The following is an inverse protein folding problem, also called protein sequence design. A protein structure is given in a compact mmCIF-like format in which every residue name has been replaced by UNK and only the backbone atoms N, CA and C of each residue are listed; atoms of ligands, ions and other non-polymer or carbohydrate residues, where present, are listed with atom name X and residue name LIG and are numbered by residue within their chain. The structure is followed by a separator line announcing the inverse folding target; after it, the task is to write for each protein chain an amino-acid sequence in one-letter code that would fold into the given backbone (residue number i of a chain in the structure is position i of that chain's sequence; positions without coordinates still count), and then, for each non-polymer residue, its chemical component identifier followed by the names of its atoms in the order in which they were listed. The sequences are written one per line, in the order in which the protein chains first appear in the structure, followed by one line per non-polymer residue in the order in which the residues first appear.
data_IF_952273916107
#
_entry.id   IF_952273916107
#
_cell.length_a   1.000
_cell.length_b   1.000
_cell.length_c   1.000
_cell.angle_alpha   90.00
_cell.angle_beta   90.00
_cell.angle_gamma   90.00
#
_symmetry.space_group_name_H-M   'P 1'
#
loop_
_entity.id
_entity.type
_entity.pdbx_description
1 polymer ?
#
# COMPACT_ATOMS: atom_id res chain seq x y z
N UNK A 1 -15.03 11.74 -26.36
CA UNK A 1 -14.44 11.54 -25.07
C UNK A 1 -12.54 11.74 -25.02
N UNK A 2 -12.72 12.64 -24.12
CA UNK A 2 -10.90 13.13 -23.52
C UNK A 2 -10.54 12.17 -22.25
N UNK A 3 -9.64 11.95 -22.02
CA UNK A 3 -9.11 11.66 -20.36
C UNK A 3 -7.67 11.72 -20.39
N UNK A 4 -7.38 12.53 -19.29
CA UNK A 4 -5.86 12.70 -19.05
C UNK A 4 -6.10 12.57 -17.36
N UNK A 5 -4.98 11.88 -17.24
CA UNK A 5 -4.35 11.14 -15.90
C UNK A 5 -3.34 11.68 -15.43
N UNK A 6 -2.95 12.23 -13.94
CA UNK A 6 -2.05 12.83 -13.60
C UNK A 6 -2.06 12.28 -12.52
N UNK A 7 -0.39 12.15 -11.46
CA UNK A 7 -0.33 11.78 -10.43
C UNK A 7 0.61 12.73 -9.60
N UNK A 8 0.44 13.10 -8.29
CA UNK A 8 1.56 13.71 -7.55
C UNK A 8 1.71 13.39 -6.17
N UNK A 9 2.92 13.28 -6.02
CA UNK A 9 4.12 12.74 -4.85
C UNK A 9 5.11 14.08 -4.86
N UNK A 10 5.16 14.81 -3.22
CA UNK A 10 6.57 15.61 -3.15
C UNK A 10 7.22 14.78 -2.19
N UNK A 11 8.49 14.75 -3.75
CA UNK A 11 10.05 13.72 -2.82
C UNK A 11 10.53 14.68 -1.37
N UNK A 12 9.48 14.89 -0.57
CA UNK A 12 10.09 15.51 1.10
C UNK A 12 9.06 15.37 2.00
N UNK A 13 8.01 15.18 1.82
CA UNK A 13 7.30 14.27 3.20
C UNK A 13 6.63 13.18 2.80
N UNK A 14 6.88 11.95 3.16
CA UNK A 14 5.97 10.51 3.06
C UNK A 14 4.54 10.73 3.18
N UNK A 15 3.57 10.93 1.99
CA UNK A 15 2.37 11.46 1.96
C UNK A 15 1.77 10.29 0.92
N UNK A 16 0.46 10.04 0.79
CA UNK A 16 -0.29 9.11 -0.56
C UNK A 16 -0.54 10.15 -1.54
N UNK A 17 -0.31 9.19 -2.65
CA UNK A 17 -0.21 9.10 -3.79
C UNK A 17 -1.33 10.34 -4.09
N UNK A 18 -1.00 11.13 -4.52
CA UNK A 18 -2.37 12.05 -4.95
C UNK A 18 -3.07 11.37 -6.57
N UNK A 19 -4.13 11.28 -6.95
CA UNK A 19 -4.64 10.73 -8.52
C UNK A 19 -5.45 11.56 -8.76
N UNK A 20 -5.14 12.04 -10.24
CA UNK A 20 -6.29 12.77 -10.86
C UNK A 20 -6.35 12.34 -12.03
N UNK A 21 -7.69 12.24 -12.41
CA UNK A 21 -8.49 11.63 -13.75
C UNK A 21 -9.09 13.00 -13.83
N UNK A 22 -8.91 13.30 -15.62
CA UNK A 22 -9.99 14.25 -15.77
C UNK A 22 -10.04 13.99 -17.09
N UNK A 23 -11.56 13.92 -17.22
CA UNK A 23 -12.01 13.19 -18.39
C UNK A 23 -13.60 14.22 -19.15
N UNK A 24 -13.53 14.37 -20.26
CA UNK A 24 -14.60 15.01 -20.93
C UNK A 24 -15.00 14.52 -22.05
N UNK A 25 -16.50 14.62 -22.33
CA UNK A 25 -17.09 14.11 -23.71
C UNK A 25 -17.03 15.63 -24.36
N UNK A 26 -16.25 14.96 -25.51
CA UNK A 26 -15.55 16.17 -26.19
C UNK A 26 -16.13 16.33 -27.66
N UNK A 27 -17.67 15.37 -27.64
CA UNK A 27 -18.29 15.04 -28.84
C UNK A 27 -19.85 15.95 -29.28
N UNK A 28 -19.90 16.35 -30.10
CA UNK A 28 -21.32 16.61 -30.51
C UNK A 28 -22.39 15.93 -29.73
N UNK A 29 -22.66 14.63 -29.59
CA UNK A 29 -23.60 13.27 -29.11
C UNK A 29 -23.51 13.83 -27.48
N UNK A 30 -24.34 13.45 -26.59
CA UNK A 30 -24.60 13.00 -25.14
C UNK A 30 -23.84 11.65 -25.12
N UNK A 31 -22.95 11.21 -24.29
CA UNK A 31 -22.37 9.77 -24.05
C UNK A 31 -23.60 9.59 -23.24
N UNK A 32 -23.83 7.73 -23.10
CA UNK A 32 -24.76 7.12 -21.43
C UNK A 32 -23.96 6.03 -20.92
N UNK A 33 -24.19 5.63 -20.32
CA UNK A 33 -23.65 4.46 -19.47
C UNK A 33 -21.80 4.91 -19.36
N UNK A 34 -21.36 5.72 -18.81
CA UNK A 34 -20.08 6.12 -19.28
C UNK A 34 -19.71 5.73 -17.27
N UNK A 35 -18.57 5.15 -17.69
CA UNK A 35 -17.85 4.42 -16.34
C UNK A 35 -16.36 4.27 -16.55
N UNK A 36 -15.83 4.93 -15.55
CA UNK A 36 -14.35 5.05 -15.16
C UNK A 36 -13.83 4.45 -14.34
N UNK A 37 -12.73 3.58 -14.94
CA UNK A 37 -12.58 2.34 -14.29
C UNK A 37 -10.53 3.18 -14.21
N UNK A 38 -9.96 2.34 -13.35
CA UNK A 38 -8.69 2.67 -12.56
C UNK A 38 -7.87 1.59 -12.49
N UNK A 39 -6.94 1.09 -12.55
CA UNK A 39 -6.57 0.03 -12.21
C UNK A 39 -4.77 0.33 -11.82
N UNK A 40 -5.06 0.54 -10.60
CA UNK A 40 -3.80 0.78 -9.53
C UNK A 40 -2.53 -0.31 -9.64
N UNK A 41 -1.67 -0.49 -9.93
CA UNK A 41 -0.50 -1.22 -9.83
C UNK A 41 -0.17 -2.01 -8.52
N UNK A 42 0.57 -3.55 -8.66
CA UNK A 42 0.20 -3.92 -7.63
C UNK A 42 1.47 -3.57 -6.19
N UNK A 43 1.01 -3.25 -4.85
CA UNK A 43 1.68 -2.82 -4.29
C UNK A 43 1.41 -1.09 -4.06
N UNK A 44 0.05 -0.95 -4.61
CA UNK A 44 -0.49 0.70 -3.94
C UNK A 44 -2.17 0.08 -3.53
N UNK A 45 -2.12 0.21 -2.67
CA UNK A 45 -3.29 0.18 -1.56
C UNK A 45 -4.09 1.45 -1.69
N UNK A 46 -5.18 0.96 -1.79
CA UNK A 46 -6.52 2.01 -1.76
C UNK A 46 -7.57 1.53 -0.68
N UNK A 47 -8.20 2.33 0.11
CA UNK A 47 -9.73 1.90 1.00
C UNK A 47 -10.15 3.45 1.09
N UNK A 48 -11.56 3.33 1.56
CA UNK A 48 -12.26 4.35 1.33
C UNK A 48 -12.12 5.21 2.53
N UNK A 49 -11.68 4.04 3.54
CA UNK A 49 -10.96 4.56 4.81
C UNK A 49 -10.15 5.66 5.17
N UNK A 50 -9.41 5.54 3.88
CA UNK A 50 -7.85 6.03 3.98
C UNK A 50 -7.79 7.28 3.05
N UNK A 51 -9.19 7.05 1.79
CA UNK A 51 -9.19 7.70 0.89
C UNK A 51 -9.68 9.50 1.39
N UNK A 52 -7.89 10.32 1.05
CA UNK A 52 -8.36 11.89 1.64
C UNK A 52 -8.73 12.65 0.32
N UNK A 53 -8.94 12.20 -0.86
CA UNK A 53 -8.73 12.93 -2.27
C UNK A 53 -10.46 13.86 -1.95
N UNK A 54 -10.18 14.92 -2.85
CA UNK A 54 -11.44 15.61 -3.25
C UNK A 54 -12.87 14.81 -3.96
N UNK A 55 -12.56 14.09 -4.80
CA UNK A 55 -13.12 13.14 -6.15
C UNK A 55 -14.25 12.62 -5.24
N UNK A 56 -15.54 12.34 -5.97
CA UNK A 56 -16.13 11.03 -5.47
C UNK A 56 -15.48 9.81 -5.36
N UNK A 57 -15.93 9.05 -4.03
CA UNK A 57 -15.66 7.41 -3.89
C UNK A 57 -15.40 6.58 -5.04
N UNK A 58 -15.36 5.55 -5.29
CA UNK A 58 -15.59 4.58 -6.45
C UNK A 58 -16.56 4.15 -5.58
N UNK A 59 -17.65 3.42 -6.42
CA UNK A 59 -18.75 2.43 -5.62
C UNK A 59 -17.98 1.14 -5.88
N UNK A 60 -16.91 0.48 -6.37
CA UNK A 60 -16.68 -0.73 -6.11
C UNK A 60 -14.72 -0.56 -6.22
N UNK A 61 -14.43 -1.59 -5.04
CA UNK A 61 -12.69 -2.11 -5.26
C UNK A 61 -12.26 -3.31 -5.43
N UNK A 62 -11.60 -3.89 -6.10
CA UNK A 62 -11.46 -5.24 -6.08
C UNK A 62 -9.90 -5.67 -6.44
N UNK A 63 -9.78 -6.10 -5.36
CA UNK A 63 -7.85 -6.87 -5.50
C UNK A 63 -8.14 -7.84 -6.19
N UNK A 64 -7.15 -8.16 -7.21
CA UNK A 64 -7.04 -8.85 -8.64
C UNK A 64 -6.09 -9.77 -8.07
N UNK A 65 -6.13 -11.26 -8.97
CA UNK A 65 -5.22 -12.35 -8.52
C UNK A 65 -3.46 -11.65 -8.69
N UNK A 66 -3.09 -11.03 -9.77
CA UNK A 66 -1.86 -10.10 -10.39
C UNK A 66 -1.26 -9.16 -8.80
N UNK A 67 -2.35 -8.64 -8.05
CA UNK A 67 -1.85 -7.84 -7.15
C UNK A 67 -2.30 -6.71 -7.46
N UNK A 68 -3.03 -6.12 -8.20
CA UNK A 68 -3.26 -4.83 -9.09
C UNK A 68 -4.64 -4.55 -8.20
N UNK A 69 -4.94 -3.59 -8.33
CA UNK A 69 -6.59 -3.29 -8.00
C UNK A 69 -7.30 -2.34 -8.28
N UNK A 70 -8.53 -2.63 -8.56
CA UNK A 70 -9.22 -2.16 -9.69
C UNK A 70 -10.05 -1.11 -8.93
N UNK A 71 -10.33 -0.06 -9.74
CA UNK A 71 -11.35 0.75 -8.68
C UNK A 71 -12.35 1.65 -9.90
N UNK A 72 -13.86 1.52 -9.51
CA UNK A 72 -14.95 1.44 -10.55
C UNK A 72 -15.71 2.55 -10.48
N UNK A 73 -16.30 4.22 -10.99
CA UNK A 73 -16.70 4.83 -10.95
C UNK A 73 -18.17 4.83 -12.07
N UNK A 74 -19.16 4.70 -11.41
CA UNK A 74 -20.50 4.54 -12.69
C UNK A 74 -20.52 6.16 -12.36
N UNK A 75 -20.34 6.79 -13.90
CA UNK A 75 -20.69 8.52 -13.80
C UNK A 75 -22.05 8.48 -14.54
N UNK A 76 -22.63 7.61 -15.10
CA UNK A 76 -24.31 7.83 -16.16
C UNK A 76 -24.40 8.54 -17.31
N UNK A 77 -24.91 9.21 -17.55
CA UNK A 77 -24.98 10.13 -18.69
C UNK A 77 -23.72 11.32 -18.32
N UNK A 78 -23.53 11.61 -19.79
CA UNK A 78 -22.62 12.56 -19.77
C UNK A 78 -22.85 13.59 -21.09
N UNK A 79 -23.54 14.65 -20.88
CA UNK A 79 -23.82 15.80 -21.92
C UNK A 79 -22.97 15.68 -22.97
N UNK A 80 -23.00 16.05 -24.59
CA UNK A 80 -22.25 16.87 -25.34
C UNK A 80 -21.69 17.84 -24.72
N UNK A 81 -19.96 18.29 -25.07
CA UNK A 81 -19.30 19.65 -24.77
C UNK A 81 -19.74 19.30 -23.01
N UNK A 82 -19.38 18.22 -22.33
CA UNK A 82 -19.65 18.60 -20.90
C UNK A 82 -18.72 18.99 -19.59
N UNK A 83 -17.78 20.07 -20.79
CA UNK A 83 -16.52 20.63 -19.95
C UNK A 83 -15.60 19.04 -18.91
N UNK A 84 -14.67 19.71 -18.74
CA UNK A 84 -13.79 18.85 -17.68
C UNK A 84 -14.61 18.47 -16.26
N UNK A 85 -14.26 17.11 -15.77
CA UNK A 85 -14.90 16.41 -15.46
C UNK A 85 -13.57 15.93 -14.62
N UNK A 86 -13.90 15.86 -13.03
CA UNK A 86 -12.29 15.18 -12.30
C UNK A 86 -12.78 14.30 -11.26
N UNK A 87 -12.32 13.34 -11.10
CA UNK A 87 -11.91 12.30 -9.82
C UNK A 87 -10.15 12.68 -9.27
N UNK A 88 -10.79 12.86 -8.19
CA UNK A 88 -9.27 12.81 -7.49
C UNK A 88 -9.16 12.05 -5.78
N UNK A 89 -8.26 10.89 -5.94
CA UNK A 89 -8.51 10.23 -4.72
C UNK A 89 -7.04 9.86 -4.62
N UNK A 90 -6.84 9.30 -2.88
CA UNK A 90 -5.32 9.09 -2.46
C UNK A 90 -5.08 7.43 -2.41
N UNK A 91 -4.09 7.03 -2.67
CA UNK A 91 -3.72 5.61 -2.29
C UNK A 91 -2.10 5.26 -2.06
N UNK A 92 -1.71 4.51 -1.42
CA UNK A 92 -0.41 4.85 -0.83
C UNK A 92 0.23 3.49 -0.98
N UNK A 93 1.70 3.50 -1.58
CA UNK A 93 2.33 2.50 -2.21
C UNK A 93 3.04 1.45 -0.45
N UNK A 94 3.30 0.36 -0.74
CA UNK A 94 3.75 -0.60 0.31
C UNK A 94 5.01 0.22 1.02
N UNK A 95 5.38 -0.13 2.36
CA UNK A 95 6.83 -0.05 2.94
C UNK A 95 7.86 -0.56 2.15
N UNK A 96 7.26 -1.61 1.44
CA UNK A 96 8.49 -2.98 0.77
C UNK A 96 9.00 -2.57 -0.30
N UNK A 97 8.63 -1.11 -0.88
CA UNK A 97 9.07 -0.94 -2.39
C UNK A 97 10.23 -0.38 -2.25
N UNK A 98 11.18 -0.52 -3.20
CA UNK A 98 12.61 -0.79 -2.96
C UNK A 98 12.90 1.05 -4.16
N UNK A 99 13.90 1.36 -4.08
CA UNK A 99 14.15 2.59 -4.81
C UNK A 99 14.62 2.09 -6.11
N UNK A 100 13.90 2.78 -6.85
CA UNK A 100 13.40 3.06 -8.51
C UNK A 100 12.40 1.74 -8.71
N UNK A 101 11.70 0.94 -7.96
CA UNK A 101 10.34 1.03 -8.61
C UNK A 101 9.96 1.95 -9.22
N UNK A 102 8.93 1.27 -10.28
CA UNK A 102 8.07 2.09 -11.27
C UNK A 102 6.29 1.74 -10.73
N UNK A 103 5.64 2.25 -10.72
CA UNK A 103 4.03 2.20 -10.70
C UNK A 103 3.36 2.88 -11.61
N UNK A 104 3.13 2.00 -12.22
CA UNK A 104 2.51 2.29 -13.51
C UNK A 104 0.57 2.10 -13.71
N UNK A 105 0.02 3.24 -13.31
CA UNK A 105 -1.19 3.36 -13.04
C UNK A 105 -2.11 3.49 -15.00
N UNK A 106 -2.96 2.78 -14.77
CA UNK A 106 -4.09 3.02 -15.94
C UNK A 106 -5.34 3.14 -15.59
N UNK A 107 -6.20 3.69 -16.51
CA UNK A 107 -7.63 4.48 -16.38
C UNK A 107 -7.91 3.87 -17.95
N UNK A 108 -9.15 3.99 -17.42
CA UNK A 108 -10.14 4.10 -19.30
C UNK A 108 -11.63 4.18 -18.90
N UNK A 109 -11.93 4.86 -19.54
CA UNK A 109 -13.40 5.13 -19.47
C UNK A 109 -14.23 4.64 -20.83
N UNK A 110 -14.78 3.71 -20.75
CA UNK A 110 -16.05 2.63 -21.15
C UNK A 110 -17.43 4.09 -21.51
N UNK A 111 -17.89 3.97 -22.81
CA UNK A 111 -19.08 4.20 -22.82
C UNK A 111 -20.40 4.53 -24.03
N UNK A 112 -21.46 4.95 -24.14
CA UNK A 112 -22.29 4.06 -25.77
C UNK A 112 -22.68 5.65 -25.95
N UNK A 113 -23.34 5.67 -26.88
CA UNK A 113 -23.63 7.00 -27.63
C UNK A 113 -25.24 7.18 -26.76
N UNK A 114 -25.43 8.58 -27.34
CA UNK A 114 -26.70 8.58 -26.47
C UNK A 114 -28.26 7.84 -27.12
N UNK A 115 -28.77 7.56 -25.68
CA UNK A 115 -29.43 6.35 -26.26
C UNK A 115 -29.26 4.53 -26.57
N UNK A 116 -27.92 4.61 -25.80
CA UNK A 116 -27.06 2.78 -25.05
C UNK A 116 -27.13 1.98 -26.08
N UNK A 117 -27.37 2.38 -28.13
CA UNK A 117 -27.68 2.09 -28.73
C UNK A 117 -26.31 0.88 -29.03
N UNK A 118 -24.96 2.15 -29.20
CA UNK A 118 -23.79 1.64 -29.50
C UNK A 118 -22.87 2.13 -28.62
N UNK A 119 -21.64 0.63 -28.35
CA UNK A 119 -20.76 0.93 -27.73
C UNK A 119 -19.48 1.55 -28.48
N UNK A 120 -19.19 1.97 -27.46
CA UNK A 120 -17.41 2.77 -28.26
C UNK A 120 -16.46 1.75 -27.37
N UNK A 121 -15.53 1.78 -28.36
CA UNK A 121 -13.99 1.38 -28.00
C UNK A 121 -13.74 2.19 -26.46
N UNK A 122 -13.20 1.59 -25.74
CA UNK A 122 -12.90 2.63 -24.10
C UNK A 122 -11.34 3.73 -24.68
N UNK A 123 -11.64 4.91 -23.96
CA UNK A 123 -10.63 5.91 -24.13
C UNK A 123 -9.52 5.70 -23.14
N UNK A 124 -8.63 5.22 -22.64
CA UNK A 124 -7.19 4.95 -22.12
C UNK A 124 -6.16 5.96 -21.76
N UNK A 125 -6.07 6.33 -20.85
CA UNK A 125 -4.47 6.90 -20.68
C UNK A 125 -4.03 6.48 -19.02
N UNK A 126 -2.66 6.72 -18.90
CA UNK A 126 -1.41 6.01 -17.52
C UNK A 126 -0.65 6.96 -17.28
N UNK A 127 -0.51 6.87 -16.18
CA UNK A 127 0.81 7.94 -15.57
C UNK A 127 1.73 6.76 -14.42
N UNK A 128 2.83 6.98 -14.72
CA UNK A 128 4.02 6.37 -13.93
C UNK A 128 4.80 7.44 -13.01
N UNK A 129 5.27 6.58 -11.93
CA UNK A 129 5.84 7.52 -11.15
C UNK A 129 7.08 6.44 -9.98
N UNK A 130 8.22 6.53 -10.24
CA UNK A 130 9.23 5.89 -9.53
C UNK A 130 9.27 6.31 -7.73
N UNK A 131 9.53 5.55 -6.74
CA UNK A 131 10.16 5.16 -5.91
C UNK A 131 11.27 5.91 -5.52
N UNK A 132 11.65 6.81 -5.13
CA UNK A 132 12.72 7.81 -4.96
C UNK A 132 13.53 7.49 -3.43
N UNK A 133 14.46 7.11 -3.07
CA UNK A 133 14.98 6.52 -2.00
C UNK A 133 14.84 8.05 -1.01
N UNK A 134 14.75 7.61 0.25
CA UNK A 134 15.28 9.16 1.31
C UNK A 134 16.35 8.26 2.18
N UNK A 135 17.78 8.45 2.27
CA UNK A 135 18.24 7.95 3.38
C UNK A 135 17.50 7.91 4.78
N UNK A 136 17.42 6.50 5.73
CA UNK A 136 17.28 6.22 6.57
C UNK A 136 18.00 6.95 7.53
N UNK A 137 16.87 7.41 9.03
CA UNK A 137 17.80 7.90 10.21
C UNK A 137 18.85 6.88 10.67
N UNK A 138 18.70 5.40 10.73
CA UNK A 138 19.66 5.08 11.27
C UNK A 138 20.19 4.77 12.73
N UNK A 139 18.24 4.25 13.16
CA UNK A 139 18.31 3.91 14.58
C UNK A 139 16.71 3.34 14.85
N UNK A 140 16.52 1.45 13.84
CA UNK A 140 15.53 1.05 14.28
C UNK A 140 15.55 1.23 15.84
N UNK A 141 13.82 0.89 16.46
CA UNK A 141 13.38 0.83 17.65
C UNK A 141 12.65 -0.34 17.95
N UNK A 142 13.08 -0.61 19.18
CA UNK A 142 12.26 -2.02 19.51
C UNK A 142 11.11 -2.51 19.26
N UNK A 143 10.53 -3.75 19.54
CA UNK A 143 8.96 -3.82 19.64
C UNK A 143 8.77 -3.67 20.98
N UNK A 144 9.01 -3.35 22.11
CA UNK A 144 8.81 -2.90 23.49
C UNK A 144 9.14 -1.27 23.03
N UNK A 145 9.76 -0.62 22.64
CA UNK A 145 9.63 0.57 22.90
C UNK A 145 8.08 1.30 21.87
N UNK A 146 7.81 0.80 20.50
CA UNK A 146 6.94 1.04 20.05
C UNK A 146 5.86 0.98 20.54
N UNK A 147 5.61 -0.18 21.80
CA UNK A 147 4.78 -0.86 22.08
C UNK A 147 4.24 0.51 23.43
N UNK A 148 5.02 1.15 23.97
CA UNK A 148 4.89 2.23 25.14
C UNK A 148 5.15 3.64 24.47
N UNK A 149 4.80 3.59 23.43
CA UNK A 149 5.03 5.02 22.91
C UNK A 149 4.06 5.39 21.78
N UNK A 150 2.93 4.93 22.15
CA UNK A 150 0.94 4.90 21.30
C UNK A 150 1.15 6.47 21.14
N UNK A 151 1.57 7.36 21.30
CA UNK A 151 1.54 8.95 20.80
C UNK A 151 2.19 8.93 19.91
N UNK A 152 3.68 8.51 19.34
CA UNK A 152 4.41 8.52 18.04
C UNK A 152 3.49 7.89 16.79
N UNK A 153 2.07 7.34 17.00
CA UNK A 153 1.27 6.31 16.20
C UNK A 153 0.64 7.16 15.41
N UNK A 154 1.06 8.38 14.47
CA UNK A 154 0.53 9.48 14.00
C UNK A 154 -0.63 8.30 12.73
N UNK A 155 -1.82 8.78 12.00
CA UNK A 155 -2.66 8.40 11.54
C UNK A 155 -1.87 7.78 10.29
N UNK A 156 -0.87 9.02 9.75
CA UNK A 156 -0.28 8.49 8.23
C UNK A 156 0.65 7.40 8.33
N UNK A 157 1.22 7.17 9.61
CA UNK A 157 2.21 5.84 10.20
C UNK A 157 0.95 4.63 10.10
N UNK A 158 0.24 4.79 10.73
CA UNK A 158 -1.18 3.73 10.75
C UNK A 158 -1.29 3.33 9.26
N UNK A 159 -1.53 4.24 8.51
CA UNK A 159 -2.44 4.26 7.43
C UNK A 159 -1.09 3.51 6.65
N UNK A 160 0.04 3.54 6.58
CA UNK A 160 1.25 3.43 5.65
C UNK A 160 1.82 1.56 5.68
N UNK A 161 1.22 1.64 7.23
CA UNK A 161 1.37 0.32 7.66
C UNK A 161 0.12 -0.21 7.14
N UNK A 162 -0.89 0.10 6.59
CA UNK A 162 -1.82 -1.00 6.54
C UNK A 162 -1.67 -1.05 5.08
N UNK A 163 -1.56 -0.25 4.28
CA UNK A 163 -1.04 -0.57 3.29
C UNK A 163 -0.26 -1.53 2.82
N UNK A 164 0.40 -1.57 3.54
CA UNK A 164 1.64 -2.52 3.52
C UNK A 164 0.94 -4.02 3.54
N UNK A 165 0.61 -4.16 4.91
CA UNK A 165 -0.10 -5.38 5.82
C UNK A 165 -1.56 -5.41 6.34
N UNK A 166 -2.35 -5.82 6.03
CA UNK A 166 -4.16 -5.47 6.33
C UNK A 166 -3.99 -6.02 7.41
N UNK A 167 -3.39 -7.40 7.88
CA UNK A 167 -3.50 -8.22 8.68
C UNK A 167 -3.67 -7.86 10.20
N UNK A 168 -3.62 -6.34 10.51
CA UNK A 168 -3.40 -5.90 11.95
C UNK A 168 -5.16 -5.04 11.78
N UNK A 169 -5.44 -4.58 10.86
CA UNK A 169 -6.72 -4.33 10.82
C UNK A 169 -7.35 -5.42 11.20
N UNK A 170 -8.43 -5.50 12.04
CA UNK A 170 -9.00 -7.00 12.26
C UNK A 170 -10.86 -6.25 12.37
N UNK A 171 -11.27 -5.24 12.55
CA UNK A 171 -12.75 -4.70 12.11
C UNK A 171 -12.41 -5.01 10.24
N UNK A 172 -11.86 -4.78 9.52
CA UNK A 172 -11.99 -4.85 8.58
C UNK A 172 -12.45 -3.67 7.72
N UNK A 173 -12.38 -2.23 8.62
CA UNK A 173 -12.90 -1.03 8.08
C UNK A 173 -11.70 -1.24 6.72
N UNK A 174 -10.63 -1.30 6.49
CA UNK A 174 -9.56 -0.63 5.30
C UNK A 174 -8.36 0.26 5.67
N UNK A 175 -8.69 0.52 7.31
CA UNK A 175 -7.51 1.31 8.09
C UNK A 175 -7.38 0.90 9.52
N UNK A 176 -5.96 0.68 9.27
CA UNK A 176 -4.96 0.67 10.70
C UNK A 176 -5.65 1.66 11.82
N UNK A 177 -6.24 1.28 13.03
CA UNK A 177 -5.99 1.78 13.95
C UNK A 177 -5.43 1.62 15.12
N UNK A 178 -5.40 2.58 15.95
CA UNK A 178 -4.64 2.42 16.92
C UNK A 178 -4.95 1.36 17.86
N UNK A 179 -5.73 1.28 18.45
CA UNK A 179 -6.39 0.31 19.16
C UNK A 179 -6.22 -1.34 18.78
N UNK A 180 -5.79 -1.29 17.41
CA UNK A 180 -6.07 -2.51 16.46
C UNK A 180 -4.21 -2.76 16.93
N UNK A 181 -3.76 -1.99 16.63
CA UNK A 181 -1.91 -1.25 16.56
C UNK A 181 -1.64 -2.11 18.29
N UNK A 182 -2.59 -1.59 19.15
CA UNK A 182 -2.20 -1.85 20.37
C UNK A 182 -2.44 -3.17 21.05
N UNK A 183 -3.57 -3.88 20.33
CA UNK A 183 -3.57 -4.71 20.54
C UNK A 183 -2.90 -5.76 20.21
N UNK A 184 -2.25 -5.72 18.92
CA UNK A 184 -1.60 -6.39 18.06
C UNK A 184 -0.02 -6.66 19.12
N UNK A 185 0.53 -5.40 19.68
CA UNK A 185 1.56 -5.46 20.43
C UNK A 185 1.05 -6.15 22.11
N UNK A 186 0.21 -6.28 21.85
CA UNK A 186 -0.39 -6.85 23.61
C UNK A 186 -0.79 -8.41 23.29
N UNK A 187 -0.96 -9.14 21.89
CA UNK A 187 -1.55 -10.46 21.83
C UNK A 187 -0.69 -11.23 22.80
N UNK A 188 -0.61 -12.73 22.59
CA UNK A 188 0.00 -14.06 23.41
C UNK A 188 2.00 -14.11 22.99
N UNK A 189 2.33 -15.13 23.75
CA UNK A 189 3.87 -15.48 23.36
C UNK A 189 3.90 -16.73 22.38
N UNK A 190 2.67 -16.65 21.85
CA UNK A 190 2.61 -18.06 20.99
C UNK A 190 3.55 -17.36 19.74
N UNK A 191 3.84 -18.41 18.55
CA UNK A 191 4.96 -18.16 17.99
C UNK A 191 4.15 -17.08 16.07
N UNK A 192 2.83 -17.29 16.27
CA UNK A 192 2.56 -16.25 15.24
C UNK A 192 2.20 -14.71 16.34
N UNK A 193 2.09 -14.61 17.31
CA UNK A 193 1.84 -13.42 17.58
C UNK A 193 3.19 -13.15 18.40
N UNK A 194 4.01 -13.34 18.77
CA UNK A 194 5.47 -12.96 18.58
C UNK A 194 6.28 -12.42 17.26
N UNK A 195 5.99 -13.33 16.34
CA UNK A 195 6.49 -12.95 15.18
C UNK A 195 5.68 -11.41 14.36
N UNK A 196 4.28 -11.79 14.76
CA UNK A 196 3.37 -10.79 14.51
C UNK A 196 3.67 -9.19 15.12
N UNK A 197 4.02 -9.23 16.42
CA UNK A 197 4.47 -8.33 17.36
C UNK A 197 6.08 -7.58 16.45
N UNK A 198 6.69 -8.42 16.07
CA UNK A 198 8.34 -7.66 15.71
C UNK A 198 8.03 -7.32 14.43
N UNK A 199 7.29 -8.04 13.25
CA UNK A 199 6.66 -7.59 12.12
C UNK A 199 6.07 -5.97 12.17
N UNK A 200 5.25 -5.87 13.20
CA UNK A 200 4.43 -5.05 13.09
C UNK A 200 5.61 -3.73 13.91
N UNK A 201 6.80 -3.86 14.82
CA UNK A 201 7.83 -3.00 14.59
C UNK A 201 8.63 -3.04 14.05
N UNK A 202 8.89 -3.64 12.89
CA UNK A 202 9.94 -3.32 11.72
C UNK A 202 8.76 -2.69 10.92
N UNK A 203 7.21 -2.53 10.72
CA UNK A 203 6.92 -1.54 9.85
C UNK A 203 7.01 -0.14 10.39
N UNK A 204 6.55 0.19 12.06
CA UNK A 204 6.83 1.57 12.41
C UNK A 204 8.11 1.94 12.13
N UNK A 205 9.10 1.24 12.00
CA UNK A 205 10.44 1.83 12.13
C UNK A 205 10.64 1.81 10.44
N UNK A 206 9.91 1.15 9.65
CA UNK A 206 10.08 1.79 8.00
C UNK A 206 8.89 2.89 7.75
N UNK A 207 7.90 2.77 8.55
CA UNK A 207 6.41 4.15 8.58
C UNK A 207 7.65 5.70 8.82
N UNK A 208 8.62 5.23 9.86
CA UNK A 208 9.33 6.17 10.43
C UNK A 208 10.98 6.66 9.80
N UNK A 209 10.66 5.97 8.72
CA UNK A 209 12.10 5.93 8.26
C UNK A 209 13.46 5.68 8.91
N UNK A 210 13.08 5.06 9.70
CA UNK A 210 14.45 4.57 10.56
C UNK A 210 15.16 3.72 9.96
N UNK A 211 14.92 3.24 9.09
CA UNK A 211 15.05 1.82 8.35
C UNK A 211 14.13 1.83 6.86
N UNK A 212 15.23 1.73 5.62
CA UNK A 212 13.92 1.19 4.51
C UNK A 212 14.21 -0.09 4.14
N UNK A 213 12.77 -0.49 3.35
CA UNK A 213 12.87 -1.30 2.68
C UNK A 213 14.18 -2.36 2.08
N UNK A 214 15.15 -1.25 1.22
CA UNK A 214 16.57 -2.18 0.90
C UNK A 214 17.11 -1.56 1.57
N UNK A 215 17.04 -1.72 3.21
CA UNK A 215 18.54 -1.55 4.16
C UNK A 215 19.16 -3.00 4.09
N UNK A 216 20.31 -3.05 4.16
CA UNK A 216 21.14 -3.95 4.01
C UNK A 216 21.02 -5.11 5.17
N UNK A 217 20.36 -6.22 5.47
CA UNK A 217 20.60 -6.88 6.85
C UNK A 217 21.67 -7.91 6.68
N UNK A 218 22.69 -8.30 7.48
CA UNK A 218 23.74 -9.24 7.91
C UNK A 218 23.77 -10.19 9.02
N UNK A 219 23.72 -11.06 9.37
CA UNK A 219 23.98 -12.24 10.18
C UNK A 219 23.57 -13.51 9.53
N UNK A 220 24.23 -14.49 10.62
CA UNK A 220 24.53 -15.73 10.07
C UNK A 220 22.84 -16.29 9.73
N UNK A 221 21.74 -16.16 10.80
CA UNK A 221 20.79 -16.52 10.50
C UNK A 221 19.91 -15.94 9.19
N UNK A 222 20.09 -14.58 8.91
CA UNK A 222 19.64 -13.63 7.70
C UNK A 222 20.21 -14.60 6.28
N UNK A 223 21.37 -14.80 6.19
CA UNK A 223 22.14 -15.45 4.96
C UNK A 223 21.73 -17.02 5.08
N UNK A 224 21.55 -17.42 6.04
CA UNK A 224 21.04 -18.99 5.66
C UNK A 224 19.74 -19.37 5.40
N UNK A 225 18.72 -18.13 5.64
CA UNK A 225 17.68 -17.92 5.17
C UNK A 225 17.49 -16.93 3.62
N UNK A 226 18.86 -16.51 3.12
CA UNK A 226 18.71 -15.62 2.00
C UNK A 226 17.63 -14.25 1.88
N UNK A 227 17.95 -13.63 2.75
CA UNK A 227 17.23 -12.62 3.11
C UNK A 227 18.59 -11.31 3.26
N UNK A 228 18.66 -10.69 2.03
CA UNK A 228 19.61 -9.63 2.48
C UNK A 228 19.25 -8.22 2.54
N UNK A 229 18.15 -8.08 3.04
CA UNK A 229 17.53 -7.06 2.98
C UNK A 229 16.26 -6.81 3.84
N UNK A 230 15.81 -5.23 4.47
CA UNK A 230 14.41 -5.28 5.47
C UNK A 230 13.76 -5.60 4.68
N UNK A 231 12.74 -5.39 3.11
CA UNK A 231 12.18 -5.97 2.61
C UNK A 231 11.85 -7.62 2.45
N UNK A 232 12.91 -7.91 2.46
CA UNK A 232 12.99 -9.69 2.28
C UNK A 232 13.01 -9.96 3.53
N UNK A 233 13.29 -10.01 4.66
CA UNK A 233 13.15 -10.76 5.99
C UNK A 233 11.23 -9.88 6.77
N UNK A 234 10.91 -8.56 5.80
CA UNK A 234 9.84 -8.69 5.47
C UNK A 234 8.45 -9.73 5.26
N UNK A 235 8.97 -9.64 3.67
CA UNK A 235 8.25 -10.97 3.32
C UNK A 235 8.00 -12.16 3.74
N UNK A 236 9.76 -12.53 3.77
CA UNK A 236 9.40 -13.95 4.17
C UNK A 236 8.72 -14.01 5.93
N UNK A 237 8.46 -13.05 6.75
CA UNK A 237 8.00 -13.17 8.07
C UNK A 237 5.90 -12.73 7.80
N UNK A 238 6.25 -12.49 6.40
CA UNK A 238 4.34 -12.46 6.10
C UNK A 238 3.89 -14.14 5.53
N UNK A 239 5.00 -14.66 5.15
CA UNK A 239 4.61 -15.75 4.37
C UNK A 239 4.60 -16.70 5.92
N UNK A 240 5.52 -16.73 6.76
CA UNK A 240 5.99 -17.80 7.37
C UNK A 240 4.01 -17.27 8.10
N UNK A 241 3.61 -16.37 8.75
CA UNK A 241 2.56 -16.24 9.72
C UNK A 241 1.13 -16.97 8.74
N UNK A 242 1.57 -17.41 7.26
CA UNK A 242 0.34 -18.16 6.62
C UNK A 242 0.71 -19.26 6.84
N UNK A 243 1.75 -20.20 7.67
CA UNK A 243 1.72 -21.45 7.83
C UNK A 243 1.33 -21.51 9.15
N UNK A 244 0.76 -22.95 9.66
CA UNK A 244 0.33 -23.07 10.97
C UNK A 244 1.69 -23.57 11.57
N UNK A 245 1.51 -23.60 12.87
CA UNK A 245 2.55 -23.67 13.76
C UNK A 245 2.66 -25.31 14.62
N UNK A 246 3.78 -26.19 13.57
CA UNK A 246 3.67 -27.42 14.40
C UNK A 246 5.59 -27.30 14.17
N UNK A 247 5.94 -28.98 14.40
CA UNK A 247 7.42 -29.13 14.55
C UNK A 247 7.94 -28.96 13.07
N UNK A 248 7.36 -28.88 12.07
CA UNK A 248 7.93 -28.92 10.83
C UNK A 248 8.21 -27.37 10.68
N UNK A 249 7.31 -26.34 11.01
CA UNK A 249 7.36 -24.79 10.91
C UNK A 249 8.05 -24.05 11.88
N UNK A 250 8.28 -24.68 13.48
CA UNK A 250 8.45 -23.95 14.29
C UNK A 250 10.15 -23.68 14.12
N UNK A 251 11.11 -24.18 13.72
CA UNK A 251 12.36 -23.51 13.15
C UNK A 251 12.14 -22.67 12.33
N UNK A 252 11.31 -22.39 11.11
CA UNK A 252 11.27 -21.41 10.57
C UNK A 252 10.49 -19.91 11.32
N UNK A 253 9.61 -20.25 12.22
CA UNK A 253 8.97 -18.76 13.10
C UNK A 253 9.90 -19.06 13.71
N UNK A 254 10.98 -19.76 14.78
CA UNK A 254 12.02 -19.20 15.39
C UNK A 254 13.13 -18.22 14.71
N UNK A 255 13.32 -18.25 13.25
CA UNK A 255 14.55 -18.25 12.84
C UNK A 255 14.37 -16.87 12.49
N UNK A 256 13.49 -16.60 12.21
CA UNK A 256 12.58 -15.10 11.59
C UNK A 256 12.45 -14.42 12.38
N UNK A 257 11.59 -14.78 13.73
CA UNK A 257 11.56 -13.80 14.90
C UNK A 257 12.92 -13.67 15.30
N UNK A 258 13.93 -14.17 15.24
CA UNK A 258 15.30 -13.68 15.49
C UNK A 258 16.16 -12.82 14.68
N UNK A 259 15.37 -12.80 13.31
CA UNK A 259 15.85 -12.02 12.56
C UNK A 259 15.27 -10.98 12.84
N UNK A 260 14.32 -10.62 12.49
CA UNK A 260 13.35 -9.23 13.12
C UNK A 260 13.66 -8.71 15.00
N UNK A 261 13.83 -9.76 15.53
CA UNK A 261 14.08 -8.76 16.63
C UNK A 261 15.70 -8.14 16.49
N UNK A 262 16.56 -8.67 15.94
CA UNK A 262 17.84 -8.31 15.99
C UNK A 262 17.70 -6.82 14.68
N UNK A 263 16.78 -7.34 14.24
CA UNK A 263 16.59 -6.07 13.19
C UNK A 263 16.05 -4.67 13.84
N UNK A 264 15.02 -4.74 14.96
CA UNK A 264 14.48 -4.21 15.54
C UNK A 264 15.62 -3.50 16.79
N UNK A 265 16.64 -4.17 17.08
CA UNK A 265 17.63 -3.59 17.86
C UNK A 265 18.94 -3.31 17.53
N UNK A 266 18.92 -3.14 16.28
CA UNK A 266 19.74 -2.69 15.57
C UNK A 266 21.20 -3.22 15.58
N UNK A 267 21.22 -4.14 15.46
CA UNK A 267 22.30 -5.22 15.34
C UNK A 267 22.57 -6.01 14.28
N UNK A 268 21.79 -5.81 12.85
CA UNK A 268 22.58 -6.37 12.01
C UNK A 268 22.31 -5.38 10.92
N UNK A 269 21.85 -4.35 10.92
CA UNK A 269 21.35 -3.42 9.67
C UNK A 269 23.16 -2.99 9.12
N UNK A 270 23.19 -2.97 7.69
CA UNK A 270 23.98 -2.33 7.16
C UNK A 270 24.14 -1.00 6.14
N UNK A 271 24.46 0.09 6.75
CA UNK A 271 24.28 1.23 6.88
C UNK A 271 25.38 1.68 5.57
N UNK A 272 25.32 1.89 4.11
CA UNK A 272 26.41 2.20 3.24
C UNK A 272 25.87 4.03 3.15
#
# INVERSE_FOLDING_TARGET
MGIIRSRTGSGRKVRPLTYTVTYANTGSGGASGVTVTDTLPAGVYYSQALDSGTGPRPGSVTLNADGTRTLVWNVGDLPADSGDQRIVFTARPTLLALPGTTYTDTVSVSYRNAGGACAFAPVTDSAATAITAVPPTRDPLSQGFWKNHEQLWTAEFLARIQATDQRYDTDRNGALSVDEAAAAFNGSNAPKSTLGKQLLAVYFNLATRRINAGTEIRSRTAQSLSLDNVREAAIYAQDTLLLPVNSGTSPRYSAIIGVLTDMNANRIEVYR
#
